data_IF_728581831519
#
_entry.id   IF_728581831519
#
_cell.length_a   1.000
_cell.length_b   1.000
_cell.length_c   1.000
_cell.angle_alpha   90.00
_cell.angle_beta   90.00
_cell.angle_gamma   90.00
#
_symmetry.space_group_name_H-M   'P 1'
#
loop_
_entity.id
_entity.type
_entity.pdbx_description
1 polymer ?
#
# COMPACT_ATOMS: atom_id res chain seq x y z
N UNK A 1 4.64 -10.03 16.85
CA UNK A 1 3.26 -8.92 15.82
C UNK A 1 3.26 -10.05 14.66
N UNK A 2 2.32 -9.67 13.83
CA UNK A 2 1.65 -10.41 12.74
C UNK A 2 2.62 -9.94 11.13
N UNK A 3 3.25 -10.64 10.62
CA UNK A 3 4.19 -10.21 9.76
C UNK A 3 3.16 -9.85 8.46
N UNK A 4 3.62 -9.09 7.60
CA UNK A 4 3.05 -8.42 6.32
C UNK A 4 3.95 -7.95 5.48
N UNK A 5 4.30 -9.00 4.73
CA UNK A 5 6.03 -9.13 3.56
C UNK A 5 5.75 -8.58 2.67
N UNK A 6 4.58 -8.23 2.47
CA UNK A 6 4.09 -7.66 1.24
C UNK A 6 3.52 -6.09 1.00
N UNK A 7 3.24 -5.70 2.18
CA UNK A 7 2.97 -4.43 2.62
C UNK A 7 4.30 -3.69 3.44
N UNK A 8 5.63 -4.87 3.60
CA UNK A 8 6.78 -4.47 4.31
C UNK A 8 7.60 -4.31 2.97
N UNK A 9 7.40 -4.92 1.72
CA UNK A 9 8.03 -4.50 0.34
C UNK A 9 7.33 -3.53 -0.02
N UNK A 10 6.58 -3.23 -0.49
CA UNK A 10 5.27 -1.75 -0.87
C UNK A 10 6.29 -0.89 -0.24
N UNK A 11 5.99 -0.75 1.29
CA UNK A 11 6.44 0.86 2.03
C UNK A 11 7.89 0.77 2.09
N UNK A 12 8.82 -0.34 1.66
CA UNK A 12 10.27 -0.28 2.19
C UNK A 12 11.16 -0.08 0.73
N UNK A 13 9.66 -0.55 -0.67
CA UNK A 13 10.59 -0.51 -2.00
C UNK A 13 10.17 0.71 -2.83
N UNK A 14 9.01 0.70 -2.77
CA UNK A 14 8.53 1.97 -3.10
C UNK A 14 7.58 3.34 -2.56
N UNK A 15 7.00 3.33 -1.59
CA UNK A 15 6.80 4.30 -0.91
C UNK A 15 7.56 4.66 0.65
N UNK A 16 8.93 4.89 -0.02
CA UNK A 16 10.18 5.43 1.04
C UNK A 16 10.20 6.95 0.69
N UNK A 17 11.39 7.41 1.74
CA UNK A 17 11.54 8.53 1.18
C UNK A 17 11.46 9.36 0.14
N UNK A 18 12.73 8.10 -1.31
CA UNK A 18 12.43 8.48 -2.27
C UNK A 18 11.28 7.85 -3.38
N UNK A 19 10.28 7.78 -2.90
CA UNK A 19 8.94 7.40 -3.64
C UNK A 19 9.58 8.12 -5.00
N UNK A 20 8.92 9.37 -5.05
CA UNK A 20 8.89 10.50 -5.92
C UNK A 20 10.32 10.39 -7.18
N UNK A 21 10.98 10.04 -6.54
CA UNK A 21 12.40 9.52 -7.30
C UNK A 21 12.03 8.08 -8.35
N UNK A 22 11.57 6.81 -7.60
CA UNK A 22 11.73 5.85 -8.34
C UNK A 22 10.35 5.57 -8.88
N UNK A 23 9.62 6.40 -8.55
CA UNK A 23 8.25 6.32 -9.39
C UNK A 23 8.07 7.16 -10.42
N UNK A 24 8.86 8.58 -10.51
CA UNK A 24 8.26 9.20 -10.86
C UNK A 24 7.29 10.07 -10.97
N UNK A 25 6.89 10.08 -9.93
CA UNK A 25 5.33 10.92 -9.42
C UNK A 25 5.64 11.61 -8.25
N UNK A 26 5.07 12.29 -8.48
CA UNK A 26 4.63 13.55 -6.95
C UNK A 26 3.19 13.03 -6.31
N UNK A 27 2.10 12.28 -7.16
CA UNK A 27 1.30 12.36 -6.76
C UNK A 27 1.11 10.34 -6.06
N UNK A 28 0.32 10.04 -4.91
CA UNK A 28 -0.38 9.43 -4.48
C UNK A 28 -0.38 7.88 -5.81
N UNK A 29 -1.70 7.96 -6.44
CA UNK A 29 -2.17 7.39 -7.84
C UNK A 29 -0.70 7.13 -8.63
N UNK A 30 0.05 7.91 -8.81
CA UNK A 30 0.83 7.49 -9.97
C UNK A 30 1.61 7.01 -9.08
N UNK A 31 2.31 6.92 -8.33
CA UNK A 31 3.11 6.07 -7.07
C UNK A 31 2.67 4.74 -7.56
N UNK A 32 1.59 4.47 -7.14
CA UNK A 32 0.04 3.09 -7.31
C UNK A 32 0.34 2.59 -8.67
N UNK A 33 0.18 2.83 -9.62
CA UNK A 33 0.38 3.24 -11.09
C UNK A 33 1.70 2.53 -11.57
N UNK A 34 2.96 3.22 -11.02
CA UNK A 34 4.08 2.44 -11.09
C UNK A 34 4.40 1.39 -10.54
N UNK A 35 3.91 1.06 -9.53
CA UNK A 35 3.57 -0.45 -8.63
C UNK A 35 3.34 -1.35 -8.75
N UNK A 36 2.32 -0.91 -9.79
CA UNK A 36 1.16 -1.93 -10.23
C UNK A 36 1.44 -2.58 -11.54
N UNK A 37 2.56 -1.51 -12.65
CA UNK A 37 3.29 -2.14 -13.77
C UNK A 37 3.72 -3.66 -13.79
N UNK A 38 4.38 -3.72 -12.85
CA UNK A 38 6.06 -4.67 -12.04
C UNK A 38 5.00 -5.90 -11.40
N UNK A 39 3.98 -5.75 -11.13
CA UNK A 39 3.24 -6.75 -10.38
C UNK A 39 2.19 -7.91 -10.67
N UNK A 40 2.66 -9.04 -10.16
CA UNK A 40 1.73 -10.00 -11.03
C UNK A 40 0.40 -10.65 -9.90
N UNK A 41 -0.59 -10.39 -10.73
CA UNK A 41 -1.93 -10.74 -10.26
C UNK A 41 -1.92 -11.67 -8.95
N UNK A 42 -1.33 -12.61 -8.95
CA UNK A 42 -1.06 -13.15 -7.60
C UNK A 42 -0.50 -12.61 -6.45
N UNK A 43 0.50 -11.97 -6.96
CA UNK A 43 0.74 -11.02 -5.88
C UNK A 43 0.50 -9.91 -5.37
N UNK A 44 -0.87 -9.56 -6.53
CA UNK A 44 -1.56 -7.89 -5.76
C UNK A 44 -3.03 -8.53 -5.03
N UNK A 45 -3.35 -9.49 -5.37
CA UNK A 45 -4.32 -10.76 -4.64
C UNK A 45 -4.08 -10.83 -2.86
N UNK A 46 -2.58 -11.23 -3.18
CA UNK A 46 -2.32 -11.37 -1.73
C UNK A 46 -1.52 -10.18 -0.61
N UNK A 47 -1.47 -9.20 -1.37
CA UNK A 47 -1.53 -7.69 -1.15
C UNK A 47 -2.51 -6.82 -0.39
N UNK A 48 -3.79 -7.30 -1.35
CA UNK A 48 -4.68 -7.12 -0.77
C UNK A 48 -5.33 -7.72 0.43
N UNK A 49 -5.24 -9.14 1.03
CA UNK A 49 -5.31 -10.20 1.91
C UNK A 49 -4.63 -9.41 3.01
N UNK A 50 -3.22 -8.59 2.82
CA UNK A 50 -2.36 -8.32 4.05
C UNK A 50 -2.73 -6.84 4.35
N UNK A 51 -3.43 -6.20 3.76
CA UNK A 51 -4.36 -4.53 3.82
C UNK A 51 -5.56 -5.46 4.38
N UNK A 52 -6.34 -6.13 4.46
CA UNK A 52 -7.37 -6.39 5.05
C UNK A 52 -7.11 -7.14 6.19
N UNK A 53 -6.32 -7.83 6.74
CA UNK A 53 -5.59 -8.98 7.88
C UNK A 53 -4.71 -7.05 8.64
N UNK A 54 -4.14 -6.41 8.40
CA UNK A 54 -3.72 -5.51 8.96
C UNK A 54 -4.62 -4.42 9.31
N UNK A 55 -5.64 -4.03 8.66
CA UNK A 55 -6.90 -2.64 9.05
C UNK A 55 -7.56 -3.92 9.65
N UNK A 56 -8.14 -4.93 10.12
CA UNK A 56 -8.71 -5.80 10.72
C UNK A 56 -7.77 -5.62 12.21
N UNK A 57 -6.76 -6.08 12.27
CA UNK A 57 -5.70 -6.13 13.63
C UNK A 57 -5.50 -4.82 14.25
N UNK A 58 -5.73 -3.82 13.68
CA UNK A 58 -5.36 -2.46 14.38
C UNK A 58 -6.71 -1.44 13.89
N UNK A 59 -7.90 -2.01 13.98
CA UNK A 59 -9.08 -1.23 13.68
C UNK A 59 -9.57 -0.06 14.72
N UNK A 60 -9.41 -0.22 15.92
CA UNK A 60 -9.13 0.74 17.02
C UNK A 60 -8.09 1.51 16.81
N UNK A 61 -6.91 1.74 16.04
CA UNK A 61 -5.83 2.63 16.12
C UNK A 61 -4.80 2.71 14.78
N UNK A 62 -5.54 2.34 13.41
CA UNK A 62 -5.20 2.00 12.46
C UNK A 62 -3.79 3.04 11.30
N UNK A 63 -4.13 4.26 11.49
CA UNK A 63 -3.09 5.63 11.19
C UNK A 63 -2.32 5.54 12.50
N UNK A 64 -2.13 5.35 13.50
CA UNK A 64 -1.37 5.16 14.35
C UNK A 64 -0.10 3.92 14.04
N UNK A 65 -0.88 3.03 14.28
CA UNK A 65 -0.42 1.19 13.86
C UNK A 65 0.62 1.26 12.60
N UNK A 66 0.11 1.46 11.61
CA UNK A 66 0.89 1.87 10.36
C UNK A 66 1.84 2.86 10.11
N UNK A 67 1.65 4.25 10.97
CA UNK A 67 2.96 5.12 10.77
C UNK A 67 3.86 4.56 12.31
N UNK A 68 3.65 4.05 13.02
CA UNK A 68 4.56 3.02 13.87
C UNK A 68 5.35 2.08 13.01
N UNK A 69 4.87 1.51 12.45
CA UNK A 69 5.18 -0.04 11.78
C UNK A 69 6.69 1.38 10.10
N UNK A 70 5.99 1.87 9.37
CA UNK A 70 6.11 2.33 8.82
C UNK A 70 6.62 4.32 8.66
N UNK A 71 7.16 4.52 9.40
CA UNK A 71 7.92 5.73 9.52
C UNK A 71 8.55 6.13 8.28
N UNK A 72 8.09 7.22 7.94
CA UNK A 72 8.52 7.98 6.61
C UNK A 72 7.45 9.94 6.49
N UNK A 73 8.24 10.36 5.43
CA UNK A 73 8.42 11.45 4.95
C UNK A 73 6.29 11.65 4.78
N UNK A 74 6.60 10.74 3.98
CA UNK A 74 4.60 10.40 3.54
C UNK A 74 3.82 10.01 4.15
N UNK A 75 2.78 11.35 3.92
CA UNK A 75 1.66 10.92 4.81
C UNK A 75 0.66 10.28 4.12
N UNK A 76 0.24 8.87 4.58
CA UNK A 76 -0.68 8.17 4.40
C UNK A 76 -1.82 7.79 4.87
N UNK A 77 -1.90 9.34 6.30
CA UNK A 77 -3.53 9.18 6.48
C UNK A 77 -4.14 10.18 5.95
N UNK A 78 -5.94 9.67 5.93
CA UNK A 78 -5.98 8.41 6.83
C UNK A 78 -5.75 7.21 5.64
N UNK A 79 -5.26 5.99 6.60
CA UNK A 79 -4.77 4.79 5.76
C UNK A 79 -5.87 3.73 5.23
N UNK A 80 -6.90 3.73 6.27
CA UNK A 80 -7.80 3.43 4.88
C UNK A 80 -8.41 3.96 4.00
N UNK A 81 -8.40 5.25 3.81
CA UNK A 81 -8.93 5.99 2.16
C UNK A 81 -7.13 5.31 1.57
N UNK A 82 -6.60 5.74 1.93
CA UNK A 82 -5.45 5.00 1.32
C UNK A 82 -4.86 3.42 0.43
N UNK A 83 -5.35 2.46 1.70
CA UNK A 83 -5.65 1.26 1.22
C UNK A 83 -6.91 0.91 0.42
N UNK A 84 -7.92 2.15 0.20
CA UNK A 84 -9.60 1.81 -0.40
C UNK A 84 -8.64 2.47 -1.96
N UNK A 85 -7.73 3.36 -2.03
CA UNK A 85 -7.43 3.99 -3.24
C UNK A 85 -6.86 2.90 -3.66
N UNK A 86 -5.99 1.91 -3.00
CA UNK A 86 -4.73 1.20 -3.74
C UNK A 86 -5.43 -0.29 -4.27
N UNK A 87 -6.36 -0.43 -3.55
CA UNK A 87 -7.51 -1.76 -3.60
C UNK A 87 -8.46 -0.98 -4.83
N UNK A 88 -9.08 -0.73 -5.18
CA UNK A 88 -9.81 0.02 -6.78
C UNK A 88 -8.54 -0.20 -7.74
N UNK A 89 -7.62 0.57 -7.42
CA UNK A 89 -6.41 -0.18 -8.82
C UNK A 89 -6.06 -1.07 -8.72
N UNK A 90 -6.26 -1.82 -7.38
CA UNK A 90 -5.77 -3.52 -8.15
C UNK A 90 -6.87 -3.98 -8.66
N UNK A 91 -7.83 -3.46 -8.80
CA UNK A 91 -9.45 -4.53 -8.94
C UNK A 91 -9.48 -4.30 -10.70
N UNK A 92 -9.04 -2.68 -11.06
CA UNK A 92 -9.13 -2.44 -12.19
C UNK A 92 -8.22 -3.95 -12.99
N UNK A 93 -6.69 -3.58 -12.70
CA UNK A 93 -5.63 -4.27 -12.94
C UNK A 93 -6.46 -6.25 -13.19
N UNK A 94 -6.86 -5.98 -11.64
CA UNK A 94 -7.21 -7.79 -12.06
C UNK A 94 -8.36 -7.78 -12.96
N UNK A 95 -9.02 -6.93 -13.35
CA UNK A 95 -10.33 -6.83 -14.52
C UNK A 95 -11.67 -7.43 -13.29
N UNK A 96 -11.98 -6.98 -12.68
CA UNK A 96 -12.80 -7.47 -11.40
C UNK A 96 -13.57 -5.89 -11.25
N UNK A 97 -14.53 -5.02 -11.74
CA UNK A 97 -15.40 -4.15 -11.73
C UNK A 97 -16.57 -3.99 -10.78
#
# INVERSE_FOLDING_TARGET
MKDYPLLDNLMGGYFNQDADLITGSTELEGMIDYYLQGASKNLLRNLISEMDDFQTAYSDDLDKAFCERYPGDLDMSPVGEFFDVFRRRIQTVLGQD
#
